data_IF_905130504177
#
_entry.id   IF_905130504177
#
_cell.length_a   1.000
_cell.length_b   1.000
_cell.length_c   1.000
_cell.angle_alpha   90.00
_cell.angle_beta   90.00
_cell.angle_gamma   90.00
#
_symmetry.space_group_name_H-M   'P 1'
#
loop_
_entity.id
_entity.type
_entity.pdbx_description
1 polymer ?
#
# COMPACT_ATOMS: atom_id res chain seq x y z
N UNK A 1 5.97 -17.69 -1.83
CA UNK A 1 4.40 -17.69 -1.77
C UNK A 1 4.21 -16.91 -0.94
N UNK A 2 3.01 -16.20 -1.04
CA UNK A 2 2.91 -15.07 0.23
C UNK A 2 2.01 -16.06 0.97
N UNK A 3 2.37 -15.78 2.13
CA UNK A 3 2.33 -16.38 3.56
C UNK A 3 1.37 -15.89 4.56
N UNK A 4 1.40 -14.29 4.34
CA UNK A 4 0.47 -13.67 5.75
C UNK A 4 0.17 -12.02 4.49
N UNK A 5 -0.65 -11.37 5.23
CA UNK A 5 -0.58 -10.17 4.83
C UNK A 5 -0.97 -8.95 6.10
N UNK A 6 -0.25 -7.84 6.29
CA UNK A 6 -0.58 -6.46 7.20
C UNK A 6 -0.99 -5.53 6.63
N UNK A 7 -1.73 -4.72 7.20
CA UNK A 7 -2.43 -3.94 6.85
C UNK A 7 -1.95 -2.66 8.16
N UNK A 8 -1.37 -1.56 7.59
CA UNK A 8 -0.67 -0.18 7.93
C UNK A 8 -1.55 0.93 7.49
N UNK A 9 -2.24 1.36 8.46
CA UNK A 9 -3.02 2.80 8.43
C UNK A 9 -1.81 3.67 7.89
N UNK A 10 -2.08 5.02 7.13
CA UNK A 10 -1.06 5.94 6.54
C UNK A 10 -1.70 6.97 7.16
N UNK A 11 -1.00 7.52 8.20
CA UNK A 11 -1.91 8.71 9.32
C UNK A 11 -0.48 9.64 9.01
N UNK A 12 -0.45 10.71 8.47
CA UNK A 12 0.48 11.85 8.50
C UNK A 12 0.27 13.21 9.50
N UNK A 13 1.04 13.56 10.00
CA UNK A 13 1.07 14.64 11.48
C UNK A 13 1.99 15.91 10.83
N UNK A 14 1.98 16.87 11.06
CA UNK A 14 3.08 17.91 11.28
C UNK A 14 3.90 18.00 12.25
N UNK A 15 4.98 17.99 12.68
CA UNK A 15 6.12 17.69 13.25
C UNK A 15 6.79 18.58 13.81
N UNK A 16 7.23 19.46 14.67
CA UNK A 16 7.92 20.29 15.10
C UNK A 16 9.17 20.25 16.18
N UNK A 17 9.77 20.98 16.16
CA UNK A 17 10.91 21.26 17.44
C UNK A 17 9.97 20.97 18.93
N UNK A 18 10.28 20.53 20.15
CA UNK A 18 9.15 20.63 20.91
C UNK A 18 8.67 22.04 21.55
N UNK A 19 9.36 23.06 21.13
CA UNK A 19 9.60 24.62 21.22
C UNK A 19 8.59 25.09 20.28
N UNK A 20 8.72 24.39 19.30
CA UNK A 20 8.03 25.27 17.82
C UNK A 20 6.15 25.04 18.28
N UNK A 21 6.02 26.05 17.98
CA UNK A 21 4.48 26.64 17.38
C UNK A 21 4.26 26.62 16.25
N UNK A 22 2.50 26.35 15.85
CA UNK A 22 2.23 25.98 14.19
C UNK A 22 2.24 27.56 14.11
N UNK A 23 2.11 28.84 14.51
CA UNK A 23 2.51 30.24 14.04
C UNK A 23 3.75 30.15 13.85
N UNK A 24 5.06 30.12 14.37
CA UNK A 24 6.48 29.96 13.67
C UNK A 24 6.75 29.23 12.83
N UNK A 25 5.78 27.89 11.95
CA UNK A 25 5.98 27.58 11.08
C UNK A 25 6.05 28.00 9.47
N UNK A 26 7.04 28.30 8.67
CA UNK A 26 7.59 28.52 7.29
C UNK A 26 8.08 27.57 6.42
N UNK A 27 8.52 26.65 6.90
CA UNK A 27 9.17 25.79 5.91
C UNK A 27 8.49 24.26 5.93
N UNK A 28 8.72 23.82 5.25
CA UNK A 28 7.90 22.09 5.51
C UNK A 28 8.45 21.01 4.67
N UNK A 29 8.54 20.12 5.14
CA UNK A 29 9.60 18.89 4.82
C UNK A 29 8.98 17.80 4.55
N UNK A 30 8.73 17.12 3.41
CA UNK A 30 8.37 15.32 3.30
C UNK A 30 8.61 14.86 1.73
N UNK A 31 8.81 13.59 1.90
CA UNK A 31 8.63 13.06 0.53
C UNK A 31 7.25 13.37 -0.30
N UNK A 32 7.39 13.49 -1.44
CA UNK A 32 6.66 14.27 -2.49
C UNK A 32 4.98 13.43 -2.05
N UNK A 33 4.95 12.12 -2.24
CA UNK A 33 3.61 11.62 -1.86
C UNK A 33 2.95 12.30 -0.76
N UNK A 34 3.72 12.21 0.59
CA UNK A 34 3.31 12.25 1.52
C UNK A 34 2.76 14.26 1.54
N UNK A 35 3.78 14.91 0.93
CA UNK A 35 3.13 16.30 0.31
C UNK A 35 1.96 16.23 -0.46
N UNK A 36 1.83 16.04 -1.20
CA UNK A 36 0.70 14.93 -2.25
C UNK A 36 -0.73 15.03 -1.20
N UNK A 37 -0.07 13.69 -0.34
CA UNK A 37 -1.70 13.53 0.36
C UNK A 37 -2.00 14.20 1.62
N UNK A 38 -1.12 15.34 1.89
CA UNK A 38 -1.34 16.33 2.97
C UNK A 38 -1.85 17.85 2.22
N UNK A 39 -1.87 17.93 0.45
CA UNK A 39 -1.89 19.13 -0.36
C UNK A 39 -3.17 19.93 0.61
N UNK A 40 -3.98 19.54 0.65
CA UNK A 40 -5.15 20.38 1.25
C UNK A 40 -4.82 20.72 2.49
N UNK A 41 -4.56 20.27 3.32
CA UNK A 41 -4.22 20.68 4.80
C UNK A 41 -2.62 22.34 4.63
N UNK A 42 -1.65 21.44 3.42
CA UNK A 42 -0.62 22.51 3.33
C UNK A 42 -0.95 23.39 2.39
N UNK A 43 -1.94 23.54 1.42
CA UNK A 43 -2.55 24.68 0.91
C UNK A 43 -3.06 25.96 1.82
N UNK A 44 -3.47 25.82 3.05
CA UNK A 44 -4.49 26.52 3.47
C UNK A 44 -3.32 27.47 4.62
N UNK A 45 -1.97 27.12 4.46
CA UNK A 45 -0.69 28.00 4.79
C UNK A 45 -0.12 27.93 3.76
N UNK A 46 -0.75 29.06 3.18
CA UNK A 46 -0.05 29.70 1.52
C UNK A 46 1.15 30.20 1.59
N UNK A 47 1.51 30.73 2.93
CA UNK A 47 3.13 31.54 3.33
C UNK A 47 4.01 30.16 4.00
N UNK A 48 3.43 28.96 3.41
CA UNK A 48 4.97 27.65 3.53
C UNK A 48 5.50 27.29 2.91
N UNK A 49 6.79 27.47 2.55
CA UNK A 49 7.96 26.37 1.64
C UNK A 49 7.83 24.91 1.95
N UNK A 50 7.41 24.19 0.81
CA UNK A 50 7.74 23.00 0.58
C UNK A 50 8.55 22.55 0.02
N UNK A 51 9.40 21.57 0.44
CA UNK A 51 10.69 20.99 0.05
C UNK A 51 10.37 19.11 0.12
N UNK A 52 10.82 19.07 -0.74
CA UNK A 52 11.13 17.30 -1.21
C UNK A 52 11.61 16.60 -0.29
N UNK A 53 12.01 15.59 0.16
CA UNK A 53 13.00 14.94 1.15
C UNK A 53 12.78 13.36 0.44
N UNK A 54 13.92 12.65 0.47
CA UNK A 54 13.99 10.68 0.39
C UNK A 54 12.61 10.48 0.83
N UNK A 55 12.41 10.64 2.32
CA UNK A 55 11.12 9.86 2.86
C UNK A 55 11.03 10.73 3.98
N UNK A 56 9.64 10.51 4.44
CA UNK A 56 9.27 11.23 5.58
C UNK A 56 9.68 11.20 7.09
N UNK A 57 10.34 9.41 7.47
CA UNK A 57 11.19 9.67 8.71
C UNK A 57 12.68 10.81 8.70
N UNK A 58 13.27 10.92 7.64
CA UNK A 58 14.14 11.34 7.21
C UNK A 58 13.88 13.00 6.93
N UNK A 59 12.72 13.44 6.63
CA UNK A 59 12.47 15.02 7.29
C UNK A 59 12.14 15.34 8.46
N UNK A 60 11.46 14.09 9.68
CA UNK A 60 11.78 14.41 10.75
C UNK A 60 12.99 14.56 11.45
N UNK A 61 14.06 13.25 10.73
CA UNK A 61 15.38 13.69 11.57
C UNK A 61 16.00 15.30 10.98
N UNK A 62 15.57 14.97 9.69
CA UNK A 62 16.33 16.60 8.58
C UNK A 62 15.53 18.18 10.23
N UNK A 63 14.28 18.02 10.23
CA UNK A 63 13.85 18.94 11.08
C UNK A 63 14.84 19.18 12.04
N UNK A 64 14.85 17.94 13.21
CA UNK A 64 15.49 17.61 14.59
C UNK A 64 16.98 18.43 14.27
N UNK A 65 17.73 17.98 13.45
CA UNK A 65 19.22 18.29 13.11
C UNK A 65 19.18 19.57 12.82
N UNK A 66 18.69 20.18 11.71
CA UNK A 66 18.71 21.62 11.66
C UNK A 66 18.45 22.73 12.70
N UNK A 67 17.41 22.30 13.98
CA UNK A 67 17.46 22.67 15.19
C UNK A 67 16.72 24.06 15.13
N UNK A 68 15.54 24.15 13.61
CA UNK A 68 15.21 25.64 13.45
C UNK A 68 13.64 25.47 14.04
N UNK A 69 13.03 26.31 14.35
CA UNK A 69 11.68 26.51 14.81
C UNK A 69 10.56 26.57 13.88
N UNK A 70 11.28 27.14 12.75
CA UNK A 70 10.37 27.96 12.14
C UNK A 70 10.11 26.44 10.76
N UNK A 71 11.10 25.21 11.38
CA UNK A 71 10.50 23.77 10.06
C UNK A 71 9.60 23.21 10.81
N UNK A 72 9.02 22.41 10.09
CA UNK A 72 8.60 21.31 10.12
C UNK A 72 8.59 20.14 9.38
N UNK A 73 8.16 19.37 9.83
CA UNK A 73 8.31 17.53 8.84
C UNK A 73 6.62 17.43 8.80
N UNK A 74 5.93 16.60 7.74
CA UNK A 74 5.57 15.86 7.40
C UNK A 74 5.58 14.64 7.45
N UNK A 75 5.21 13.64 8.54
CA UNK A 75 5.74 12.37 8.94
C UNK A 75 4.48 11.79 9.44
N UNK A 76 4.68 10.20 10.22
CA UNK A 76 3.78 9.52 11.03
C UNK A 76 4.21 10.00 12.48
N UNK A 77 3.31 9.84 13.47
CA UNK A 77 3.27 10.23 15.00
C UNK A 77 4.67 9.49 15.60
N UNK A 78 4.81 8.51 15.16
CA UNK A 78 5.89 7.49 15.50
C UNK A 78 7.38 7.88 15.21
N UNK A 79 7.33 8.71 14.48
CA UNK A 79 8.35 9.29 13.53
C UNK A 79 8.83 10.26 14.88
N UNK A 80 7.61 11.39 15.17
CA UNK A 80 7.71 12.38 16.01
C UNK A 80 7.76 11.53 17.20
N UNK A 81 7.82 10.71 17.66
CA UNK A 81 7.89 10.32 19.15
C UNK A 81 9.20 9.68 19.26
N UNK A 82 9.98 8.79 18.01
CA UNK A 82 11.20 8.04 17.71
C UNK A 82 12.17 9.71 18.34
N UNK A 83 12.07 10.78 17.03
CA UNK A 83 13.16 11.81 17.43
C UNK A 83 13.19 13.28 17.89
N UNK A 84 11.82 12.64 18.98
CA UNK A 84 11.65 14.10 19.99
C UNK A 84 11.39 15.30 19.24
N UNK A 85 10.30 14.89 18.30
CA UNK A 85 9.34 16.28 17.93
C UNK A 85 8.10 15.91 18.35
N UNK A 86 7.42 17.32 18.19
CA UNK A 86 6.04 17.51 18.92
C UNK A 86 5.06 17.74 18.02
N UNK A 87 3.95 16.97 17.72
CA UNK A 87 2.71 17.02 17.26
C UNK A 87 2.55 18.29 16.59
N UNK A 88 2.64 18.71 15.97
CA UNK A 88 1.70 20.44 15.98
C UNK A 88 0.32 20.27 15.53
N UNK A 89 0.34 19.45 14.69
CA UNK A 89 -1.33 18.71 13.79
C UNK A 89 -1.66 17.66 13.21
N UNK A 90 -2.39 16.45 14.35
CA UNK A 90 -2.40 15.52 14.26
C UNK A 90 -3.04 15.15 12.77
N UNK A 91 -3.00 14.44 12.14
CA UNK A 91 -3.57 13.51 10.67
C UNK A 91 -4.41 14.93 9.47
N UNK A 92 -3.04 15.26 9.06
CA UNK A 92 -2.97 16.28 8.31
C UNK A 92 -3.71 15.77 6.60
N UNK A 93 -3.21 14.57 6.56
CA UNK A 93 -3.77 13.23 5.32
C UNK A 93 -5.19 13.80 5.10
N UNK A 94 -5.72 14.06 3.76
CA UNK A 94 -6.63 14.48 3.43
C UNK A 94 -7.79 13.27 2.97
N UNK A 95 -7.14 11.72 2.30
CA UNK A 95 -7.95 10.43 2.86
C UNK A 95 -7.25 9.90 4.10
N UNK A 96 -8.35 9.73 4.95
CA UNK A 96 -8.31 9.15 6.58
C UNK A 96 -8.58 7.62 6.43
N UNK A 97 -8.66 6.98 4.74
CA UNK A 97 -8.68 5.30 5.00
C UNK A 97 -7.26 4.99 3.93
N UNK A 98 -6.36 5.58 4.15
CA UNK A 98 -5.13 5.82 3.43
C UNK A 98 -4.66 4.32 4.03
N UNK A 99 -4.35 3.21 3.04
CA UNK A 99 -3.93 2.04 3.81
C UNK A 99 -2.70 1.30 3.34
N UNK A 100 -1.51 1.05 3.73
CA UNK A 100 -0.48 0.22 3.00
C UNK A 100 -0.96 -1.08 3.43
N UNK A 101 -1.01 -2.33 2.22
CA UNK A 101 -0.79 -3.19 2.46
C UNK A 101 0.59 -4.17 2.24
N UNK A 102 1.01 -5.12 3.35
CA UNK A 102 2.24 -5.20 3.69
C UNK A 102 2.01 -7.01 2.73
N UNK A 103 2.05 -7.49 2.10
CA UNK A 103 3.02 -8.90 2.03
C UNK A 103 3.53 -9.63 2.63
N UNK A 104 3.68 -10.26 3.76
CA UNK A 104 4.58 -11.86 3.88
C UNK A 104 5.32 -12.61 2.75
N UNK A 105 6.06 -12.58 2.51
CA UNK A 105 6.96 -14.07 1.53
C UNK A 105 7.91 -15.07 2.13
N UNK A 106 7.53 -16.42 1.67
CA UNK A 106 7.86 -17.36 2.29
C UNK A 106 8.74 -17.77 0.86
N UNK A 107 9.95 -18.87 1.02
CA UNK A 107 10.17 -20.02 0.36
C UNK A 107 9.45 -21.00 0.47
N UNK A 108 8.77 -21.41 1.65
CA UNK A 108 8.20 -22.32 1.32
C UNK A 108 6.59 -22.87 1.32
N UNK A 109 5.84 -23.20 1.21
CA UNK A 109 4.50 -23.06 1.09
C UNK A 109 3.45 -23.39 2.30
N UNK A 110 3.78 -22.54 3.43
CA UNK A 110 3.34 -22.36 4.83
C UNK A 110 1.97 -21.18 4.62
N UNK A 111 0.69 -21.98 4.98
CA UNK A 111 -0.59 -21.39 5.26
C UNK A 111 -0.99 -22.21 6.25
N UNK A 112 -1.96 -21.09 6.96
CA UNK A 112 -2.35 -21.68 8.24
C UNK A 112 -3.57 -22.03 8.36
N UNK A 113 -3.84 -22.94 8.70
CA UNK A 113 -5.67 -23.82 8.39
C UNK A 113 -6.70 -23.41 8.69
N UNK A 114 -6.64 -21.77 9.21
CA UNK A 114 -7.80 -20.91 9.52
C UNK A 114 -7.13 -19.96 8.15
N UNK A 115 -6.63 -20.02 7.37
CA UNK A 115 -6.89 -18.96 6.40
C UNK A 115 -7.90 -18.54 5.45
N UNK A 116 -8.33 -17.45 4.97
CA UNK A 116 -9.68 -16.68 4.76
C UNK A 116 -9.19 -16.42 3.20
N UNK A 117 -8.32 -16.28 2.88
CA UNK A 117 -7.75 -15.84 1.69
C UNK A 117 -6.80 -16.57 0.96
N UNK A 118 -6.95 -16.54 -0.47
CA UNK A 118 -5.66 -17.57 -1.29
C UNK A 118 -5.19 -16.48 -2.32
N UNK A 119 -4.14 -15.75 -2.52
CA UNK A 119 -3.85 -15.35 -3.43
C UNK A 119 -2.95 -15.91 -4.75
N UNK A 120 -3.68 -15.93 -5.96
CA UNK A 120 -2.22 -16.74 -6.96
C UNK A 120 -2.55 -15.62 -8.07
N UNK A 121 -1.61 -16.35 -8.93
CA UNK A 121 -0.65 -15.75 -10.43
C UNK A 121 -1.24 -16.21 -11.39
N UNK A 122 -1.67 -16.38 -12.26
CA UNK A 122 -1.44 -17.16 -13.63
C UNK A 122 -1.29 -16.29 -14.88
N UNK A 123 -0.53 -17.06 -15.52
CA UNK A 123 -0.62 -16.06 -17.38
C UNK A 123 -1.65 -16.68 -18.03
N UNK A 124 -2.34 -16.23 -19.01
CA UNK A 124 -3.45 -16.49 -20.05
C UNK A 124 -3.11 -16.52 -21.38
N UNK A 125 -3.57 -17.32 -22.45
CA UNK A 125 -3.11 -17.25 -23.58
C UNK A 125 -3.92 -15.98 -24.21
N UNK A 126 -3.00 -15.33 -25.33
CA UNK A 126 -3.38 -14.30 -26.05
C UNK A 126 -4.73 -14.83 -26.80
N UNK A 127 -5.73 -15.14 -26.21
CA UNK A 127 -6.60 -15.43 -27.36
C UNK A 127 -8.29 -15.21 -26.93
N UNK A 128 -9.44 -14.88 -27.77
CA UNK A 128 -10.41 -14.72 -27.63
C UNK A 128 -11.36 -15.43 -26.25
N UNK A 129 -11.47 -14.73 -25.53
CA UNK A 129 -12.25 -15.65 -24.65
C UNK A 129 -11.61 -15.87 -23.32
N UNK A 130 -10.27 -16.32 -23.55
CA UNK A 130 -9.42 -16.82 -21.88
C UNK A 130 -9.59 -16.20 -20.91
N UNK A 131 -9.97 -14.56 -20.76
CA UNK A 131 -10.27 -14.31 -19.61
C UNK A 131 -11.52 -14.38 -18.83
N UNK A 132 -12.56 -14.70 -19.97
CA UNK A 132 -13.93 -15.06 -19.43
C UNK A 132 -14.06 -16.37 -19.19
N UNK A 133 -13.61 -17.38 -19.88
CA UNK A 133 -13.00 -18.98 -19.04
C UNK A 133 -12.70 -18.98 -18.00
N UNK A 134 -11.48 -18.43 -17.64
CA UNK A 134 -10.81 -18.66 -16.60
C UNK A 134 -11.64 -17.90 -15.07
N UNK A 135 -12.58 -16.84 -15.48
CA UNK A 135 -13.20 -15.98 -14.64
C UNK A 135 -14.70 -17.51 -14.37
N UNK A 136 -15.23 -17.78 -15.00
CA UNK A 136 -15.78 -18.86 -15.52
C UNK A 136 -15.82 -20.14 -14.06
N UNK A 137 -14.34 -20.31 -14.19
CA UNK A 137 -13.97 -21.22 -13.17
C UNK A 137 -14.10 -20.66 -11.07
N UNK A 138 -14.06 -19.87 -11.46
CA UNK A 138 -14.12 -18.81 -10.29
C UNK A 138 -15.71 -18.69 -9.64
N UNK A 139 -16.89 -18.71 -10.49
CA UNK A 139 -18.26 -18.06 -10.49
C UNK A 139 -18.99 -19.56 -10.45
N UNK A 140 -18.68 -20.86 -11.26
CA UNK A 140 -19.00 -22.19 -11.21
C UNK A 140 -18.32 -22.80 -9.83
N UNK A 141 -17.83 -22.34 -8.88
CA UNK A 141 -17.14 -22.67 -7.69
C UNK A 141 -17.55 -22.14 -6.72
N UNK A 142 -17.95 -21.25 -6.72
CA UNK A 142 -18.78 -19.98 -6.00
C UNK A 142 -17.78 -19.19 -5.13
N UNK A 143 -16.77 -18.67 -5.64
CA UNK A 143 -15.56 -18.24 -5.37
C UNK A 143 -15.67 -16.86 -5.15
N UNK A 144 -15.61 -16.42 -4.72
CA UNK A 144 -15.26 -15.04 -4.21
C UNK A 144 -14.19 -14.31 -4.72
N UNK A 145 -14.02 -12.78 -5.49
CA UNK A 145 -12.82 -12.73 -6.10
C UNK A 145 -12.78 -11.25 -4.80
N UNK A 146 -11.68 -11.24 -4.76
CA UNK A 146 -11.42 -9.62 -3.99
C UNK A 146 -10.79 -8.53 -4.68
N UNK A 147 -10.18 -8.90 -5.27
CA UNK A 147 -8.79 -8.16 -5.54
C UNK A 147 -8.61 -8.94 -7.75
N UNK A 148 -8.52 -8.43 -8.43
CA UNK A 148 -7.74 -8.95 -10.35
C UNK A 148 -7.18 -7.59 -10.08
N UNK A 149 -6.05 -8.12 -11.10
CA UNK A 149 -4.82 -6.83 -11.14
C UNK A 149 -4.09 -7.62 -12.54
N UNK A 150 -3.97 -6.74 -13.06
CA UNK A 150 -2.99 -7.53 -14.50
C UNK A 150 -1.81 -6.42 -14.72
N UNK A 151 -0.32 -7.27 -15.07
CA UNK A 151 0.58 -6.77 -15.21
C UNK A 151 1.21 -7.33 -16.93
N UNK A 152 1.64 -6.38 -17.60
CA UNK A 152 2.72 -6.61 -18.72
C UNK A 152 3.54 -7.79 -18.39
N UNK A 153 4.08 -9.04 -19.24
CA UNK A 153 4.78 -9.71 -19.36
C UNK A 153 6.25 -8.95 -20.07
N UNK A 154 7.08 -8.80 -19.44
CA UNK A 154 8.13 -8.57 -20.24
C UNK A 154 8.77 -9.29 -21.23
N UNK A 155 8.92 -8.79 -21.67
CA UNK A 155 9.30 -9.14 -23.57
C UNK A 155 8.01 -9.88 -24.58
N UNK A 156 7.08 -10.28 -23.83
CA UNK A 156 6.10 -10.58 -24.62
C UNK A 156 4.75 -9.35 -24.54
N UNK A 157 4.88 -9.05 -26.18
CA UNK A 157 3.88 -8.39 -26.49
C UNK A 157 2.56 -8.68 -26.40
N UNK A 158 1.37 -7.70 -25.70
CA UNK A 158 0.14 -8.45 -25.55
C UNK A 158 -0.07 -9.62 -24.93
N UNK A 159 0.73 -10.09 -23.64
CA UNK A 159 0.56 -11.00 -23.04
C UNK A 159 0.52 -10.73 -21.68
N UNK A 160 -0.30 -10.89 -20.26
CA UNK A 160 -0.20 -10.47 -19.32
C UNK A 160 -0.50 -11.38 -18.46
N UNK A 161 0.45 -11.51 -16.97
CA UNK A 161 0.39 -11.89 -15.87
C UNK A 161 -0.94 -11.25 -14.81
N UNK A 162 -2.20 -12.45 -14.40
CA UNK A 162 -3.12 -12.05 -13.27
C UNK A 162 -2.74 -12.30 -12.81
N UNK A 163 -3.07 -11.42 -11.17
CA UNK A 163 -2.68 -11.38 -9.57
C UNK A 163 -4.09 -11.25 -9.22
N UNK A 164 -4.92 -12.59 -8.67
CA UNK A 164 -5.95 -12.30 -8.15
C UNK A 164 -6.04 -12.91 -6.74
N UNK A 165 -7.19 -12.34 -5.65
CA UNK A 165 -7.06 -12.46 -4.40
C UNK A 165 -8.03 -13.24 -4.06
N UNK A 166 -8.89 -14.19 -3.75
CA UNK A 166 -10.00 -14.90 -3.41
C UNK A 166 -10.46 -15.03 -2.07
N UNK A 167 -11.62 -15.14 -1.71
CA UNK A 167 -11.99 -15.52 -0.61
C UNK A 167 -12.31 -17.57 -0.28
N UNK A 168 -11.39 -17.73 0.53
CA UNK A 168 -11.72 -19.04 1.10
C UNK A 168 -10.46 -19.55 1.78
N UNK A 169 -10.00 -21.09 1.85
CA UNK A 169 -9.00 -21.55 2.16
C UNK A 169 -8.63 -22.66 1.14
N UNK A 170 -7.15 -22.89 0.76
CA UNK A 170 -6.58 -23.88 0.62
C UNK A 170 -7.37 -25.58 0.47
N UNK A 171 -7.97 -25.66 1.85
CA UNK A 171 -8.35 -26.88 1.98
C UNK A 171 -9.78 -27.24 1.31
N UNK A 172 -10.58 -26.29 1.07
CA UNK A 172 -12.28 -26.03 0.89
C UNK A 172 -12.11 -26.55 -1.01
N UNK A 173 -12.97 -27.64 -0.74
CA UNK A 173 -13.17 -28.10 -2.29
C UNK A 173 -13.26 -27.19 -3.56
N UNK A 174 -14.46 -25.75 -2.99
CA UNK A 174 -15.28 -25.08 -4.47
C UNK A 174 -13.44 -24.61 -4.43
N UNK A 175 -12.50 -24.02 -3.24
CA UNK A 175 -11.22 -23.47 -4.13
C UNK A 175 -10.43 -24.30 -5.00
N UNK A 176 -10.05 -25.92 -4.46
CA UNK A 176 -9.68 -26.57 -5.12
C UNK A 176 -9.86 -27.26 -6.93
N UNK A 177 -11.17 -26.89 -6.54
CA UNK A 177 -11.92 -27.36 -8.02
C UNK A 177 -11.68 -25.77 -8.80
N UNK A 178 -11.54 -24.81 -8.86
CA UNK A 178 -11.59 -23.30 -8.73
C UNK A 178 -10.33 -23.65 -9.62
N UNK A 179 -9.58 -23.67 -8.78
CA UNK A 179 -7.96 -23.70 -8.82
C UNK A 179 -7.52 -24.75 -9.97
N UNK A 180 -8.26 -26.30 -10.09
CA UNK A 180 -8.30 -26.93 -11.05
C UNK A 180 -7.68 -26.75 -12.47
N UNK A 181 -9.20 -25.72 -12.50
CA UNK A 181 -9.67 -25.38 -13.91
C UNK A 181 -9.13 -24.43 -14.24
N UNK A 182 -8.90 -23.60 -13.38
CA UNK A 182 -7.62 -22.42 -13.45
C UNK A 182 -6.47 -23.18 -14.83
N UNK A 183 -6.09 -23.83 -13.20
CA UNK A 183 -3.89 -24.73 -13.86
C UNK A 183 -4.37 -25.40 -15.28
N UNK A 184 -5.72 -25.72 -15.77
CA UNK A 184 -5.80 -26.01 -16.97
C UNK A 184 -6.24 -25.39 -18.08
N UNK A 185 -7.06 -23.90 -17.94
CA UNK A 185 -6.86 -22.90 -18.58
C UNK A 185 -5.53 -21.86 -19.21
N UNK A 186 -4.75 -21.95 -17.49
CA UNK A 186 -3.31 -20.95 -17.82
C UNK A 186 -2.25 -21.63 -18.69
N UNK A 187 -2.31 -20.87 -19.12
CA UNK A 187 -0.40 -21.38 -20.18
C UNK A 187 0.80 -21.08 -19.15
N UNK A 188 1.04 -20.52 -17.46
CA UNK A 188 1.79 -20.65 -16.77
C UNK A 188 1.36 -20.48 -15.36
#
# INVERSE_FOLDING_TARGET
YIVAENFIPVNHALLGLPEAELSDITTVFSHPQALMQSSRYLNSHRDWAQYSVENTAASAKKVLNDGKKNQAAVASETAGKLYGLKVLEPSINHNKDNTTRFIILSRDPIYREDASKVSISFELPHTSGSLYNMLSNFIYNHVNMRMIESRPIAGRNWEYRFFVDIEGNLGDAQIQNALKGIEEEASN
#
